data_IF_861089946238
#
_entry.id   IF_861089946238
#
_cell.length_a   1.000
_cell.length_b   1.000
_cell.length_c   1.000
_cell.angle_alpha   90.00
_cell.angle_beta   90.00
_cell.angle_gamma   90.00
#
_symmetry.space_group_name_H-M   'P 1'
#
loop_
_entity.id
_entity.type
_entity.pdbx_description
1 polymer ?
#
# COMPACT_ATOMS: atom_id res chain seq x y z
N UNK A 1 -21.23 9.10 5.74
CA UNK A 1 -19.67 9.03 5.71
C UNK A 1 -19.99 7.85 5.15
N UNK A 2 -18.18 7.49 4.19
CA UNK A 2 -18.63 6.34 3.53
C UNK A 2 -17.82 5.08 4.62
N UNK A 3 -18.38 3.84 4.02
CA UNK A 3 -18.71 2.77 5.18
C UNK A 3 -17.13 2.26 4.88
N UNK A 4 -17.07 1.89 3.56
CA UNK A 4 -15.66 1.23 3.06
C UNK A 4 -14.46 2.18 3.51
N UNK A 5 -13.97 2.30 4.10
CA UNK A 5 -12.74 2.67 4.70
C UNK A 5 -11.27 2.00 5.20
N UNK A 6 -11.33 0.49 5.09
CA UNK A 6 -10.08 -0.32 5.75
C UNK A 6 -9.37 -0.56 4.08
N UNK A 7 -8.48 -0.44 4.06
CA UNK A 7 -7.80 -1.01 3.09
C UNK A 7 -6.60 -2.63 3.89
N UNK A 8 -7.43 -3.66 3.35
CA UNK A 8 -6.46 -4.36 4.09
C UNK A 8 -4.99 -5.60 3.16
N UNK A 9 -4.43 -6.15 4.05
CA UNK A 9 -3.09 -7.01 3.39
C UNK A 9 -4.17 -8.34 3.26
N UNK A 10 -3.85 -8.99 1.97
CA UNK A 10 -3.65 -10.26 1.91
C UNK A 10 -2.33 -10.98 1.54
N UNK A 11 -2.07 -12.47 2.27
CA UNK A 11 -0.88 -12.73 2.39
C UNK A 11 -1.65 -14.04 0.99
N UNK A 12 -1.15 -13.88 -0.41
CA UNK A 12 -1.48 -15.00 -1.12
C UNK A 12 -1.14 -16.53 -1.14
N UNK A 13 0.37 -16.63 -0.17
CA UNK A 13 0.08 -17.88 0.69
C UNK A 13 -0.58 -18.59 1.55
N UNK A 14 -1.41 -18.05 2.24
CA UNK A 14 -2.27 -18.66 2.78
C UNK A 14 -2.79 -19.69 2.66
N UNK A 15 -3.10 -20.94 3.45
CA UNK A 15 -3.44 -22.42 3.32
C UNK A 15 -4.88 -22.03 2.52
N UNK A 16 -5.25 -23.35 1.69
CA UNK A 16 -6.47 -23.16 1.08
C UNK A 16 -7.60 -22.90 2.76
N UNK A 17 -7.56 -24.19 3.03
CA UNK A 17 -8.63 -24.12 4.57
C UNK A 17 -8.45 -23.52 5.19
N UNK A 18 -7.43 -22.87 4.98
CA UNK A 18 -7.55 -20.65 6.21
C UNK A 18 -7.89 -20.07 5.15
N UNK A 19 -8.16 -19.97 4.12
CA UNK A 19 -9.01 -19.22 3.23
C UNK A 19 -10.02 -19.10 3.35
N UNK A 20 -10.72 -20.72 3.22
CA UNK A 20 -12.01 -21.24 2.34
C UNK A 20 -12.77 -20.73 4.24
N UNK A 21 -12.06 -21.43 5.49
CA UNK A 21 -13.10 -21.29 6.13
C UNK A 21 -13.04 -20.27 7.65
N UNK A 22 -12.24 -19.24 7.33
CA UNK A 22 -11.24 -18.37 7.99
C UNK A 22 -12.15 -17.11 7.25
N UNK A 23 -10.75 -17.09 6.32
CA UNK A 23 -10.51 -15.47 6.03
C UNK A 23 -11.50 -15.34 4.77
N UNK A 24 -12.17 -15.88 4.45
CA UNK A 24 -13.69 -15.68 3.72
C UNK A 24 -14.77 -15.46 4.17
N UNK A 25 -15.21 -16.09 5.46
CA UNK A 25 -16.22 -15.69 6.20
C UNK A 25 -15.75 -14.49 6.80
N UNK A 26 -14.63 -13.95 6.89
CA UNK A 26 -14.41 -12.72 7.83
C UNK A 26 -14.40 -12.03 7.00
N UNK A 27 -13.76 -11.43 5.49
CA UNK A 27 -14.21 -10.77 4.23
C UNK A 27 -15.30 -10.92 4.20
N UNK A 28 -16.42 -11.67 4.42
CA UNK A 28 -17.83 -11.70 3.83
C UNK A 28 -18.28 -10.59 5.14
N UNK A 29 -18.29 -10.89 6.35
CA UNK A 29 -18.72 -10.65 7.22
C UNK A 29 -18.42 -9.11 7.45
N UNK A 30 -17.13 -8.00 7.19
CA UNK A 30 -17.02 -7.05 7.19
C UNK A 30 -16.75 -6.46 6.20
N UNK A 31 -17.68 -7.04 4.62
CA UNK A 31 -17.29 -6.58 3.23
C UNK A 31 -18.30 -5.07 3.32
N UNK A 32 -19.06 -4.39 4.18
CA UNK A 32 -19.52 -3.54 4.05
C UNK A 32 -18.20 -1.56 4.64
N UNK A 33 -17.30 -2.68 5.53
CA UNK A 33 -16.48 -1.63 5.63
C UNK A 33 -15.14 -1.76 4.97
N UNK A 34 -14.67 -2.61 4.25
CA UNK A 34 -13.48 -3.03 3.40
C UNK A 34 -13.31 -2.51 2.16
N UNK A 35 -12.36 -1.29 1.75
CA UNK A 35 -12.72 -0.92 0.43
C UNK A 35 -12.29 -1.66 -0.76
N UNK A 36 -10.67 -2.23 -0.29
CA UNK A 36 -9.61 -3.28 -1.06
C UNK A 36 -8.98 -3.90 -0.35
N UNK A 37 -8.93 -5.13 -1.26
CA UNK A 37 -7.79 -5.98 -0.65
C UNK A 37 -6.29 -5.21 -1.60
N UNK A 38 -5.29 -5.41 -0.62
CA UNK A 38 -3.92 -5.55 -1.05
C UNK A 38 -2.82 -6.13 -1.43
N UNK A 39 -2.49 -6.48 -2.04
CA UNK A 39 -1.33 -7.60 -2.54
C UNK A 39 0.10 -7.18 -3.08
N UNK A 40 1.56 -7.34 -2.60
CA UNK A 40 2.58 -7.21 -3.33
C UNK A 40 2.44 -8.19 -4.87
N UNK A 41 2.41 -7.03 -5.86
CA UNK A 41 2.35 -8.38 -7.01
C UNK A 41 3.91 -8.28 -7.71
N UNK A 42 4.18 -9.44 -8.11
CA UNK A 42 5.35 -9.56 -8.08
C UNK A 42 5.52 -10.51 -9.76
N UNK A 43 5.83 -9.63 -10.55
CA UNK A 43 6.35 -8.70 -11.72
C UNK A 43 7.67 -9.01 -11.68
N UNK A 44 8.62 -9.45 -12.35
CA UNK A 44 10.65 -9.18 -12.47
C UNK A 44 10.38 -8.12 -13.70
N UNK A 45 11.01 -7.23 -13.94
CA UNK A 45 11.93 -6.94 -12.58
C UNK A 45 10.70 -5.50 -11.74
N UNK A 46 9.82 -5.64 -11.26
CA UNK A 46 8.65 -4.40 -10.93
C UNK A 46 8.57 -5.10 -9.40
N UNK A 47 8.63 -6.49 -9.04
CA UNK A 47 8.49 -7.09 -8.03
C UNK A 47 9.74 -6.32 -6.84
N UNK A 48 9.16 -5.85 -5.53
CA UNK A 48 10.07 -5.74 -4.40
C UNK A 48 8.81 -5.92 -3.46
N UNK A 49 9.55 -6.82 -2.50
CA UNK A 49 8.71 -7.25 -1.25
C UNK A 49 10.02 -7.26 -0.33
N UNK A 50 9.42 -5.99 0.47
CA UNK A 50 10.69 -5.19 1.75
C UNK A 50 10.79 -5.84 2.62
N UNK A 51 9.78 -7.28 2.67
CA UNK A 51 9.17 -7.89 3.85
C UNK A 51 9.21 -9.50 3.64
N UNK A 52 8.76 -9.78 2.44
CA UNK A 52 8.62 -11.38 1.90
C UNK A 52 9.55 -11.58 1.33
N UNK A 53 9.03 -13.46 0.77
CA UNK A 53 10.21 -14.30 -0.19
C UNK A 53 10.10 -13.78 -1.40
N UNK A 54 11.17 -13.60 -1.99
CA UNK A 54 11.04 -13.40 -3.15
C UNK A 54 11.16 -14.86 -4.10
N UNK A 55 10.88 -15.83 -3.34
CA UNK A 55 10.97 -16.84 -4.31
C UNK A 55 9.82 -17.96 -4.63
N UNK A 56 8.70 -17.19 -4.06
CA UNK A 56 7.80 -18.34 -4.66
C UNK A 56 6.71 -18.20 -5.87
N UNK A 57 6.42 -18.84 -6.39
CA UNK A 57 5.44 -18.41 -7.75
C UNK A 57 4.67 -17.28 -8.19
N UNK A 58 5.03 -16.54 -8.60
CA UNK A 58 4.44 -15.70 -8.74
C UNK A 58 3.30 -15.81 -9.21
N UNK A 59 3.09 -16.40 -10.72
CA UNK A 59 1.76 -16.59 -10.86
C UNK A 59 0.57 -16.95 -10.06
N UNK A 60 1.05 -18.17 -9.35
CA UNK A 60 0.01 -18.49 -8.34
C UNK A 60 -0.31 -18.11 -7.18
N UNK A 61 0.61 -16.93 -6.95
CA UNK A 61 0.00 -16.18 -5.98
C UNK A 61 -0.80 -14.88 -6.66
N UNK A 62 -0.86 -14.47 -7.71
CA UNK A 62 -1.72 -13.83 -8.23
C UNK A 62 -2.97 -14.00 -8.31
N UNK A 63 -2.75 -15.38 -9.41
CA UNK A 63 -4.16 -16.15 -8.99
C UNK A 63 -5.11 -16.52 -7.68
N UNK A 64 -4.16 -16.80 -6.35
CA UNK A 64 -4.88 -16.86 -5.36
C UNK A 64 -5.15 -15.13 -5.06
N UNK A 65 -4.97 -14.56 -5.18
CA UNK A 65 -5.38 -12.85 -4.84
C UNK A 65 -6.21 -12.91 -5.35
N UNK A 66 -6.57 -13.03 -6.67
CA UNK A 66 -7.81 -12.61 -7.58
C UNK A 66 -8.40 -13.85 -7.46
N UNK A 67 -8.52 -14.95 -6.76
CA UNK A 67 -9.71 -15.88 -6.07
C UNK A 67 -10.29 -15.57 -5.27
N UNK A 68 -9.48 -14.78 -4.53
CA UNK A 68 -10.10 -14.36 -2.99
C UNK A 68 -11.14 -13.29 -3.28
N UNK A 69 -10.34 -12.21 -3.76
CA UNK A 69 -10.99 -10.97 -4.33
C UNK A 69 -12.56 -11.56 -5.48
N UNK A 70 -12.40 -12.49 -6.20
CA UNK A 70 -13.80 -12.53 -6.65
C UNK A 70 -14.58 -13.20 -5.84
N UNK A 71 -14.44 -14.17 -4.33
CA UNK A 71 -15.20 -15.23 -3.92
C UNK A 71 -15.63 -13.82 -2.58
N UNK A 72 -14.69 -12.76 -2.36
CA UNK A 72 -15.74 -12.05 -1.70
C UNK A 72 -16.34 -10.73 -1.95
N UNK A 73 -15.97 -10.52 -3.18
CA UNK A 73 -16.67 -9.69 -3.87
C UNK A 73 -15.79 -8.30 -3.44
N UNK A 74 -14.79 -8.12 -3.19
CA UNK A 74 -13.70 -6.98 -2.33
C UNK A 74 -12.87 -6.93 -3.80
N UNK A 75 -12.58 -5.80 -4.21
CA UNK A 75 -11.58 -4.95 -4.83
C UNK A 75 -10.37 -5.47 -5.09
N UNK A 76 -9.58 -6.14 -5.66
CA UNK A 76 -7.93 -6.00 -5.70
C UNK A 76 -7.03 -5.54 -5.90
N UNK A 77 -5.90 -4.66 -5.14
CA UNK A 77 -5.24 -3.88 -5.66
C UNK A 77 -3.95 -4.23 -5.64
N UNK A 78 -3.27 -4.03 -6.89
CA UNK A 78 -2.01 -4.72 -6.76
C UNK A 78 -0.83 -3.86 -6.71
N UNK A 79 0.16 -3.94 -5.88
CA UNK A 79 1.36 -3.27 -5.23
C UNK A 79 2.39 -3.33 -6.03
N UNK A 80 3.48 -2.76 -6.59
CA UNK A 80 4.59 -2.42 -6.99
C UNK A 80 5.29 -1.49 -6.09
N UNK A 81 6.10 -1.83 -5.60
CA UNK A 81 6.85 -0.75 -4.50
C UNK A 81 8.24 -0.92 -4.99
N UNK A 82 8.79 -1.24 -6.71
CA UNK A 82 10.14 -1.13 -6.66
C UNK A 82 10.78 0.35 -7.21
N UNK A 83 11.11 1.30 -6.27
CA UNK A 83 11.40 2.53 -6.45
C UNK A 83 12.86 2.79 -7.57
N UNK A 84 13.70 0.76 -7.16
CA UNK A 84 14.93 1.41 -8.18
C UNK A 84 14.73 1.05 -9.46
N UNK A 85 13.52 0.54 -10.03
CA UNK A 85 13.50 0.29 -11.74
C UNK A 85 13.46 1.56 -12.32
N UNK A 86 14.65 1.69 -12.91
CA UNK A 86 14.63 3.20 -13.92
C UNK A 86 13.45 3.32 -14.43
N UNK A 87 12.69 4.67 -14.14
CA UNK A 87 11.26 5.16 -14.92
C UNK A 87 11.33 5.66 -16.19
N UNK A 88 12.50 5.14 -16.97
CA UNK A 88 12.19 5.17 -18.70
C UNK A 88 11.12 4.15 -19.35
N UNK A 89 10.54 4.64 -21.04
CA UNK A 89 9.67 4.16 -21.48
C UNK A 89 10.21 3.09 -21.33
N UNK A 90 11.19 2.05 -21.96
CA UNK A 90 11.29 1.16 -21.87
C UNK A 90 10.58 0.12 -20.85
N UNK A 91 11.13 0.06 -19.57
CA UNK A 91 10.07 0.14 -18.11
C UNK A 91 8.75 -0.05 -18.44
N UNK A 92 8.27 1.70 -18.75
CA UNK A 92 7.12 1.63 -18.83
C UNK A 92 6.32 0.70 -20.02
N UNK A 93 7.28 0.31 -20.41
CA UNK A 93 6.26 -0.47 -21.61
C UNK A 93 5.72 -1.40 -21.39
N UNK A 94 7.18 -1.75 -20.75
CA UNK A 94 7.15 -3.94 -20.49
C UNK A 94 6.07 -3.79 -18.95
N UNK A 95 6.17 -2.69 -18.40
CA UNK A 95 4.76 -2.74 -17.18
C UNK A 95 3.93 -2.98 -17.89
N UNK A 96 3.36 -2.18 -18.79
CA UNK A 96 1.79 -2.00 -19.32
C UNK A 96 2.29 -3.54 -19.92
N UNK A 97 2.70 -4.09 -20.75
CA UNK A 97 2.04 -5.18 -21.04
C UNK A 97 2.00 -6.46 -20.08
N UNK A 98 2.83 -6.71 -19.38
CA UNK A 98 3.00 -7.61 -18.15
C UNK A 98 1.97 -7.23 -17.27
N UNK A 99 1.16 -5.73 -16.95
CA UNK A 99 0.24 -5.83 -16.19
C UNK A 99 -1.17 -5.94 -16.81
N UNK A 100 -1.40 -5.99 -18.00
CA UNK A 100 -2.44 -6.40 -18.68
C UNK A 100 -3.01 -7.67 -18.60
N UNK A 101 -2.35 -8.16 -18.65
CA UNK A 101 -3.48 -9.74 -17.97
C UNK A 101 -3.84 -9.47 -16.70
N UNK A 102 -3.40 -9.20 -16.07
CA UNK A 102 -3.70 -9.03 -14.51
C UNK A 102 -4.91 -7.69 -14.31
N UNK A 103 -4.82 -6.68 -15.33
CA UNK A 103 -5.85 -5.78 -15.21
C UNK A 103 -7.37 -6.70 -15.74
N UNK A 104 -7.28 -7.60 -17.08
CA UNK A 104 -7.80 -8.35 -17.62
C UNK A 104 -8.68 -9.24 -17.17
N UNK A 105 -8.08 -9.94 -15.58
CA UNK A 105 -8.74 -10.88 -14.77
C UNK A 105 -9.59 -9.53 -13.15
N UNK A 106 -9.51 -8.38 -13.87
CA UNK A 106 -10.42 -7.33 -12.86
C UNK A 106 -9.65 -6.53 -11.70
N UNK A 107 -8.69 -6.80 -11.81
CA UNK A 107 -7.62 -5.89 -10.89
C UNK A 107 -7.92 -4.07 -11.76
N UNK A 108 -8.60 -3.60 -10.42
CA UNK A 108 -8.60 -2.00 -11.09
C UNK A 108 -7.94 -0.86 -10.31
N UNK A 109 -6.93 -1.12 -9.09
CA UNK A 109 -6.68 -0.61 -8.19
C UNK A 109 -4.61 -0.97 -8.10
N UNK A 110 -4.00 0.02 -8.50
CA UNK A 110 -2.35 0.00 -8.57
C UNK A 110 -1.93 0.72 -7.89
N UNK A 111 -0.61 0.06 -7.02
CA UNK A 111 0.19 1.23 -6.24
C UNK A 111 1.34 1.28 -7.11
N UNK A 112 2.14 2.52 -7.64
CA UNK A 112 3.16 3.04 -8.41
C UNK A 112 4.08 3.58 -8.11
N UNK A 113 5.42 3.24 -8.30
CA UNK A 113 6.24 4.05 -7.58
C UNK A 113 6.85 5.01 -8.38
N UNK A 114 6.61 5.54 -9.93
CA UNK A 114 6.94 6.53 -10.61
C UNK A 114 6.18 7.53 -11.20
N UNK A 115 6.53 8.46 -10.60
CA UNK A 115 5.33 9.71 -10.66
C UNK A 115 5.44 10.15 -12.77
N UNK A 116 6.85 9.61 -13.31
CA UNK A 116 6.76 10.60 -14.79
C UNK A 116 5.89 9.28 -15.16
N UNK A 117 5.75 7.89 -14.94
CA UNK A 117 4.87 7.18 -15.90
C UNK A 117 3.70 7.14 -15.46
N UNK A 118 3.35 7.83 -14.42
CA UNK A 118 1.76 8.23 -14.06
C UNK A 118 1.50 9.70 -15.10
N UNK A 119 2.34 10.77 -15.12
CA UNK A 119 1.81 11.94 -15.84
C UNK A 119 2.68 11.77 -17.28
N UNK A 120 2.96 10.64 -17.68
CA UNK A 120 2.50 10.13 -19.05
C UNK A 120 1.28 9.87 -19.80
N UNK A 121 0.64 10.10 -19.37
CA UNK A 121 -0.86 9.54 -19.22
C UNK A 121 -0.72 8.09 -20.18
N UNK A 122 0.41 7.21 -20.40
CA UNK A 122 0.17 6.54 -21.46
C UNK A 122 -0.56 5.18 -20.08
N UNK A 123 -0.31 5.18 -18.94
CA UNK A 123 -0.79 4.26 -17.96
C UNK A 123 -2.58 3.99 -18.43
N UNK A 124 -3.02 5.52 -17.84
CA UNK A 124 -4.40 5.76 -18.00
C UNK A 124 -5.06 5.54 -19.68
N UNK A 125 -3.95 5.58 -20.25
CA UNK A 125 -4.36 5.33 -21.68
C UNK A 125 -4.38 3.46 -21.99
N UNK A 126 -3.72 2.70 -21.02
CA UNK A 126 -3.84 1.87 -21.43
C UNK A 126 -4.86 0.63 -20.96
N UNK A 127 -5.26 1.95 -19.56
CA UNK A 127 -6.12 0.69 -18.44
C UNK A 127 -7.11 2.20 -17.75
N UNK A 128 -8.23 2.61 -18.52
CA UNK A 128 -9.39 3.98 -18.62
C UNK A 128 -9.74 3.62 -17.05
N UNK A 129 -10.18 2.44 -16.47
CA UNK A 129 -10.54 2.15 -15.49
C UNK A 129 -10.09 2.15 -14.02
N UNK A 130 -8.27 2.10 -14.21
CA UNK A 130 -7.26 1.89 -13.48
C UNK A 130 -7.40 3.43 -12.32
N UNK A 131 -7.70 2.94 -10.94
CA UNK A 131 -7.25 3.71 -9.82
C UNK A 131 -5.62 3.39 -9.63
N UNK A 132 -5.11 4.59 -9.33
CA UNK A 132 -3.63 4.27 -9.12
C UNK A 132 -3.23 5.27 -8.11
N UNK A 133 -2.42 4.47 -6.99
CA UNK A 133 -1.63 5.03 -5.90
C UNK A 133 -0.45 5.32 -6.08
N UNK A 134 -0.23 6.08 -5.49
CA UNK A 134 1.40 6.43 -5.04
C UNK A 134 1.60 5.54 -4.34
N UNK A 135 3.20 5.00 -4.13
CA UNK A 135 3.64 3.89 -2.69
C UNK A 135 3.80 4.97 -1.23
N UNK A 136 4.05 4.50 -0.55
CA UNK A 136 3.85 4.75 0.95
C UNK A 136 5.29 5.56 0.98
N UNK A 137 6.31 5.30 0.31
CA UNK A 137 7.88 5.33 0.48
C UNK A 137 8.13 6.65 -0.16
N UNK A 138 7.15 7.27 -0.55
CA UNK A 138 7.48 8.69 -1.65
C UNK A 138 6.89 9.74 -0.12
N UNK A 139 6.54 9.34 1.20
CA UNK A 139 6.70 10.10 2.56
C UNK A 139 5.61 10.98 1.86
N UNK A 140 4.75 11.39 1.67
CA UNK A 140 4.01 12.68 1.00
C UNK A 140 3.12 13.62 2.29
N UNK A 141 3.97 14.32 2.41
CA UNK A 141 3.43 15.14 4.03
C UNK A 141 2.75 16.55 3.97
N UNK A 142 3.23 17.30 2.29
CA UNK A 142 3.11 18.29 2.31
C UNK A 142 1.61 18.41 0.96
N UNK A 143 0.78 19.51 1.27
CA UNK A 143 -0.72 19.71 0.74
C UNK A 143 0.03 20.36 -0.62
N UNK A 144 1.08 20.72 -1.40
CA UNK A 144 1.67 21.17 -2.85
C UNK A 144 1.23 20.06 -3.33
N UNK A 145 2.20 18.66 -2.16
CA UNK A 145 2.39 17.40 -3.17
C UNK A 145 1.13 16.39 -3.44
N UNK A 146 0.21 16.56 -2.71
CA UNK A 146 -1.54 16.65 -3.30
C UNK A 146 -1.89 16.79 -4.44
N UNK A 147 -1.49 18.24 -4.57
CA UNK A 147 -1.87 18.84 -5.85
C UNK A 147 -1.09 18.20 -7.26
N UNK A 148 0.45 18.33 -6.91
CA UNK A 148 0.91 17.68 -7.75
C UNK A 148 1.08 16.14 -8.29
N UNK A 149 0.87 15.07 -7.36
CA UNK A 149 0.47 13.98 -7.75
C UNK A 149 -1.14 13.67 -8.17
N UNK A 150 -1.80 14.77 -8.08
CA UNK A 150 -3.37 14.74 -8.76
C UNK A 150 -3.12 15.22 -10.08
N UNK A 151 -2.33 16.23 -10.32
CA UNK A 151 -1.83 16.71 -11.44
C UNK A 151 -1.12 15.67 -12.49
N UNK A 152 -0.19 14.80 -11.67
CA UNK A 152 0.43 13.59 -12.15
C UNK A 152 -0.71 12.59 -12.91
N UNK A 153 -2.07 12.65 -12.52
CA UNK A 153 -3.46 11.62 -13.04
C UNK A 153 -3.08 10.54 -11.23
N UNK A 154 -2.54 10.63 -10.22
CA UNK A 154 -2.87 9.77 -9.16
C UNK A 154 -4.44 10.26 -8.60
N UNK A 155 -5.09 9.38 -8.08
CA UNK A 155 -6.09 9.49 -7.93
C UNK A 155 -6.70 9.16 -6.28
N UNK A 156 -5.80 8.19 -5.95
CA UNK A 156 -5.68 7.83 -4.37
C UNK A 156 -4.32 7.98 -3.88
N UNK A 157 -3.83 9.01 -3.06
CA UNK A 157 -2.70 9.32 -2.52
C UNK A 157 -2.48 8.88 -0.99
N UNK A 158 -1.31 7.76 -1.06
CA UNK A 158 -0.98 7.54 0.50
C UNK A 158 -0.11 8.39 1.36
N UNK A 159 -0.43 8.85 1.99
CA UNK A 159 0.31 10.19 3.02
C UNK A 159 1.35 9.34 4.27
N UNK A 160 2.28 10.23 4.56
CA UNK A 160 3.40 9.86 5.26
C UNK A 160 2.85 9.21 6.71
N UNK A 161 2.96 8.46 6.92
CA UNK A 161 2.55 7.87 8.48
C UNK A 161 2.70 8.33 9.76
N UNK A 162 3.73 9.75 9.91
CA UNK A 162 3.51 10.34 10.84
C UNK A 162 3.02 11.33 10.73
N UNK A 163 2.01 11.90 9.68
CA UNK A 163 0.85 12.79 10.00
C UNK A 163 -0.17 12.36 10.67
N UNK A 164 -0.48 11.28 11.03
CA UNK A 164 -1.42 10.61 11.95
C UNK A 164 -1.84 11.86 12.99
N UNK A 165 -0.67 12.11 13.58
CA UNK A 165 -0.73 12.86 14.83
C UNK A 165 -0.74 14.59 14.55
N UNK A 166 -0.48 14.53 13.37
CA UNK A 166 -0.38 16.45 12.79
C UNK A 166 -1.54 16.96 12.26
N UNK A 167 -2.63 16.81 13.63
CA UNK A 167 -3.96 17.72 13.01
C UNK A 167 -3.73 18.74 12.39
N UNK A 168 -2.83 19.91 11.99
CA UNK A 168 -2.88 21.30 11.47
C UNK A 168 -2.16 20.82 9.98
N UNK A 169 -1.65 19.91 9.80
CA UNK A 169 -0.96 19.47 8.72
C UNK A 169 -2.28 18.48 7.89
N UNK A 170 -3.35 17.89 8.51
CA UNK A 170 -4.16 16.88 8.11
C UNK A 170 -4.85 18.42 7.76
N UNK A 171 -5.50 19.30 8.40
CA UNK A 171 -6.17 20.05 7.85
C UNK A 171 -6.40 20.97 6.56
N UNK A 172 -4.76 20.90 6.20
CA UNK A 172 -4.05 21.67 5.12
C UNK A 172 -4.45 20.65 4.17
N UNK A 173 -3.85 19.09 4.63
CA UNK A 173 -3.80 18.84 3.42
C UNK A 173 -5.14 18.13 2.64
N UNK A 174 -6.17 18.23 3.92
CA UNK A 174 -7.88 18.39 3.19
C UNK A 174 -8.19 19.69 2.71
N UNK A 175 -7.83 20.85 2.77
CA UNK A 175 -8.07 21.89 1.87
C UNK A 175 -7.22 21.48 0.11
N UNK A 176 -5.80 20.95 0.57
CA UNK A 176 -5.53 20.58 -1.09
C UNK A 176 -6.35 19.55 -1.61
N UNK A 177 -7.26 18.91 -1.24
CA UNK A 177 -7.82 17.79 -1.75
C UNK A 177 -8.80 18.48 -1.84
N UNK A 178 -9.89 19.23 -1.32
CA UNK A 178 -10.59 20.04 -1.73
C UNK A 178 -10.08 20.60 -3.11
N UNK A 179 -9.08 21.52 -2.99
CA UNK A 179 -8.62 22.15 -4.28
C UNK A 179 -8.90 21.46 -5.31
N UNK A 180 -8.06 20.09 -5.20
CA UNK A 180 -7.95 19.33 -6.21
C UNK A 180 -9.44 18.66 -6.85
N UNK A 181 -10.24 18.74 -5.97
CA UNK A 181 -11.73 18.39 -6.33
C UNK A 181 -12.46 19.50 -6.92
N UNK A 182 -12.24 20.57 -6.78
CA UNK A 182 -12.50 21.86 -7.68
C UNK A 182 -11.93 22.25 -9.38
N UNK A 183 -10.63 21.56 -8.90
CA UNK A 183 -9.82 21.23 -10.39
C UNK A 183 -10.67 20.16 -11.07
N UNK A 184 -11.51 19.28 -10.74
CA UNK A 184 -11.99 18.47 -10.79
C UNK A 184 -11.07 17.17 -11.39
N UNK A 185 -10.33 16.76 -10.95
CA UNK A 185 -9.08 16.46 -10.01
C UNK A 185 -9.51 15.58 -8.83
N UNK A 186 -10.31 14.93 -8.50
CA UNK A 186 -10.32 14.52 -7.32
C UNK A 186 -9.66 13.50 -6.57
N UNK A 187 -9.01 13.53 -5.38
CA UNK A 187 -8.22 12.19 -4.62
C UNK A 187 -8.75 11.88 -3.55
N UNK A 188 -8.91 10.64 -3.49
CA UNK A 188 -8.47 9.61 -2.27
C UNK A 188 -7.28 9.75 -1.39
N UNK A 189 -7.61 10.38 -0.03
CA UNK A 189 -6.55 10.26 1.19
C UNK A 189 -6.47 8.87 1.48
N UNK A 190 -5.69 8.46 1.87
CA UNK A 190 -5.87 7.25 2.60
C UNK A 190 -3.91 7.49 3.91
N UNK A 191 -4.32 6.77 4.97
CA UNK A 191 -3.36 6.77 6.04
C UNK A 191 -3.09 5.38 6.33
N UNK A 192 -1.68 5.08 6.61
CA UNK A 192 -1.74 4.03 7.16
C UNK A 192 -1.03 3.99 8.16
N UNK A 193 -1.64 2.69 8.80
CA UNK A 193 -1.98 2.48 10.32
C UNK A 193 -1.53 1.11 10.69
N UNK A 194 -1.67 1.01 12.07
CA UNK A 194 -0.72 -0.07 12.79
C UNK A 194 0.55 -0.43 12.04
N UNK A 195 1.41 0.80 12.10
CA UNK A 195 2.91 0.89 11.61
C UNK A 195 4.01 1.06 13.08
N UNK A 196 4.85 0.05 12.80
CA UNK A 196 5.57 0.42 14.31
C UNK A 196 7.06 1.03 13.08
N UNK A 197 7.11 1.73 11.81
CA UNK A 197 8.05 2.17 11.20
C UNK A 197 7.72 3.55 11.28
N UNK A 198 8.76 4.26 11.67
CA UNK A 198 8.98 5.68 11.07
C UNK A 198 8.58 6.43 10.51
N UNK A 199 8.30 7.73 10.17
CA UNK A 199 8.04 8.68 8.74
C UNK A 199 9.97 9.20 8.63
N UNK A 200 10.51 9.50 7.84
CA UNK A 200 11.36 10.18 7.95
C UNK A 200 12.35 9.09 8.23
N UNK A 201 12.46 7.70 8.25
CA UNK A 201 13.57 6.42 8.75
C UNK A 201 14.45 7.02 7.45
N UNK A 202 16.32 7.83 8.44
CA UNK A 202 17.38 7.55 7.34
C UNK A 202 17.58 6.39 7.02
N UNK A 203 17.69 5.27 7.11
CA UNK A 203 17.85 4.28 6.80
C UNK A 203 16.51 3.09 5.86
N UNK A 204 15.62 3.73 6.26
CA UNK A 204 14.55 2.99 5.04
C UNK A 204 14.69 3.06 3.64
N UNK A 205 15.81 3.84 2.75
CA UNK A 205 15.96 3.42 1.20
C UNK A 205 16.69 2.04 1.40
N UNK A 206 17.98 2.26 2.21
CA UNK A 206 18.75 1.24 1.71
C UNK A 206 17.99 -0.56 2.82
N UNK A 207 17.37 -0.09 3.54
CA UNK A 207 16.62 -1.15 4.03
C UNK A 207 15.67 -2.10 3.26
N UNK A 208 14.87 -0.75 2.29
CA UNK A 208 14.29 -1.46 1.19
C UNK A 208 15.42 -1.93 -0.27
N UNK A 209 16.19 -1.55 -0.09
CA UNK A 209 16.99 -1.59 -1.47
C UNK A 209 17.41 -2.87 -0.99
N UNK A 210 18.05 -3.21 0.23
CA UNK A 210 18.79 -4.41 1.09
C UNK A 210 17.72 -5.45 0.50
N UNK A 211 16.52 -5.49 0.97
CA UNK A 211 15.44 -6.46 1.17
C UNK A 211 14.68 -7.00 -0.30
N UNK A 212 15.19 -5.97 -0.96
CA UNK A 212 14.60 -6.05 -2.82
C UNK A 212 15.50 -6.65 -3.16
N UNK A 213 16.72 -6.76 -3.37
CA UNK A 213 17.62 -7.01 -3.76
C UNK A 213 18.75 -8.74 -3.12
N UNK A 214 17.89 -8.62 -1.91
CA UNK A 214 18.53 -9.81 -1.15
C UNK A 214 18.08 -11.34 -1.72
N UNK A 215 19.28 -12.45 -1.65
CA UNK A 215 19.46 -13.72 -2.24
C UNK A 215 18.80 -14.24 -1.25
N UNK A 216 18.43 -15.57 -1.40
CA UNK A 216 17.53 -16.89 -0.47
C UNK A 216 18.59 -16.74 0.83
N UNK A 217 19.53 -16.79 0.79
CA UNK A 217 20.41 -16.98 1.85
C UNK A 217 20.82 -15.91 2.48
N UNK A 218 20.24 -14.66 2.28
CA UNK A 218 20.31 -13.41 2.80
C UNK A 218 19.56 -13.34 3.82
N UNK A 219 20.06 -12.71 4.83
CA UNK A 219 18.57 -12.68 6.07
C UNK A 219 17.83 -11.18 5.41
N UNK A 220 16.49 -11.37 6.18
CA UNK A 220 15.65 -10.51 6.14
C UNK A 220 16.05 -8.90 7.22
N UNK A 221 16.21 -7.94 6.50
CA UNK A 221 17.28 -6.72 7.49
C UNK A 221 15.99 -5.84 7.97
N UNK A 222 15.78 -6.76 9.01
CA UNK A 222 14.71 -5.44 9.97
C UNK A 222 15.27 -5.80 11.73
N UNK A 223 16.36 -7.08 11.80
CA UNK A 223 17.11 -7.01 13.12
C UNK A 223 18.20 -6.51 12.73
N UNK A 224 18.69 -6.53 12.14
CA UNK A 224 20.57 -6.05 11.82
C UNK A 224 20.95 -5.11 12.80
N UNK A 225 22.24 -5.03 13.50
CA UNK A 225 22.76 -4.29 14.47
C UNK A 225 22.23 -2.66 13.85
N UNK A 226 22.87 -2.45 12.65
CA UNK A 226 22.49 -1.03 11.88
C UNK A 226 21.16 -0.65 12.13
N UNK A 227 20.09 -1.41 12.17
CA UNK A 227 18.84 -1.19 12.36
C UNK A 227 18.17 -0.92 13.63
N UNK A 228 18.91 -0.59 14.91
CA UNK A 228 19.42 0.37 16.12
C UNK A 228 18.24 1.15 16.35
N UNK A 229 18.52 1.92 15.12
CA UNK A 229 18.13 3.50 15.17
C UNK A 229 16.31 3.73 15.03
N UNK A 230 16.08 2.44 13.68
CA UNK A 230 14.63 2.40 13.79
C UNK A 230 13.42 1.18 14.00
N UNK A 231 14.54 -0.09 13.42
CA UNK A 231 13.97 -1.16 13.85
C UNK A 231 13.90 -2.09 14.94
N UNK A 232 14.32 -1.25 16.09
CA UNK A 232 14.92 -2.03 17.39
C UNK A 232 13.70 -2.51 18.25
N UNK A 233 12.60 -1.59 17.88
CA UNK A 233 11.67 -2.02 18.33
C UNK A 233 10.93 -3.45 18.23
N UNK A 234 11.19 -3.90 16.85
CA UNK A 234 10.53 -5.39 16.84
C UNK A 234 10.71 -6.35 17.77
N UNK A 235 10.04 -6.81 18.89
CA UNK A 235 10.56 -7.83 19.89
C UNK A 235 9.48 -9.08 19.15
N UNK A 236 9.85 -10.12 18.55
CA UNK A 236 9.36 -11.18 18.45
C UNK A 236 9.07 -12.08 19.75
N UNK A 237 9.82 -11.73 20.86
CA UNK A 237 8.93 -12.37 22.26
C UNK A 237 7.74 -11.55 22.68
N UNK A 238 7.78 -10.42 22.14
CA UNK A 238 6.91 -9.27 22.97
C UNK A 238 5.68 -9.11 22.37
N UNK A 239 5.10 -9.23 21.16
CA UNK A 239 4.87 -8.74 19.62
C UNK A 239 3.45 -7.56 20.54
N UNK A 240 2.68 -7.77 21.92
CA UNK A 240 2.35 -6.76 22.44
C UNK A 240 2.82 -5.43 22.84
N UNK A 241 4.10 -5.27 22.74
CA UNK A 241 5.12 -4.03 22.84
C UNK A 241 4.71 -3.45 21.23
N UNK A 242 5.23 -3.97 20.46
CA UNK A 242 4.98 -3.48 19.22
C UNK A 242 3.50 -2.99 18.49
N UNK A 243 2.50 -3.43 18.77
CA UNK A 243 1.34 -3.25 19.14
C UNK A 243 1.12 -2.17 19.87
N UNK A 244 1.41 -1.51 20.70
CA UNK A 244 1.63 -0.34 22.04
C UNK A 244 2.26 0.55 21.33
N UNK A 245 3.41 0.38 20.28
CA UNK A 245 3.96 1.55 19.75
C UNK A 245 3.49 1.79 18.30
N UNK A 246 2.83 1.09 17.57
CA UNK A 246 2.01 1.03 16.70
C UNK A 246 1.28 2.31 16.67
N UNK A 247 1.00 3.24 15.37
CA UNK A 247 0.78 4.43 15.64
C UNK A 247 -1.34 4.03 14.46
N UNK A 248 -1.55 3.57 16.16
CA UNK A 248 -3.15 3.20 15.87
C UNK A 248 -3.80 4.41 16.29
N UNK A 249 -5.41 5.13 15.66
CA UNK A 249 -5.95 5.49 16.64
C UNK A 249 -6.48 4.76 17.73
N UNK A 250 -5.88 4.93 18.66
CA UNK A 250 -6.40 4.54 19.66
C UNK A 250 -7.85 3.83 20.20
N UNK A 251 -8.63 4.89 19.92
CA UNK A 251 -10.36 4.71 19.96
C UNK A 251 -11.30 5.08 19.10
N UNK A 252 -12.01 4.46 18.59
CA UNK A 252 -12.86 4.96 18.10
C UNK A 252 -13.35 6.19 17.24
N UNK A 253 -13.48 7.10 18.36
CA UNK A 253 -13.59 8.61 17.90
C UNK A 253 -12.63 9.28 17.00
N UNK A 254 -11.26 8.65 17.33
CA UNK A 254 -10.01 8.73 16.68
C UNK A 254 -10.00 8.77 15.06
N UNK A 255 -11.04 7.46 14.93
CA UNK A 255 -10.44 7.25 13.41
C UNK A 255 -12.06 8.42 12.95
N UNK A 256 -13.45 8.50 13.67
CA UNK A 256 -13.94 9.96 12.88
C UNK A 256 -13.43 10.87 13.00
N UNK A 257 -12.78 11.15 13.67
CA UNK A 257 -11.93 12.64 13.17
C UNK A 257 -11.14 12.64 12.51
N UNK A 258 -10.19 11.69 12.22
CA UNK A 258 -9.16 11.60 10.65
C UNK A 258 -10.01 11.39 9.80
N UNK A 259 -11.70 11.17 9.58
CA UNK A 259 -12.25 11.36 8.86
C UNK A 259 -12.47 12.40 8.08
N UNK A 260 -13.22 13.28 9.48
CA UNK A 260 -13.48 14.45 9.68
C UNK A 260 -12.48 15.34 8.81
N UNK A 261 -10.99 15.12 9.20
CA UNK A 261 -9.22 16.03 8.96
C UNK A 261 -9.50 15.48 7.42
N UNK A 262 -10.26 14.69 6.57
CA UNK A 262 -10.03 14.47 5.05
C UNK A 262 -9.75 12.96 4.85
N UNK A 263 -9.17 11.94 5.61
CA UNK A 263 -8.69 10.81 5.54
C UNK A 263 -9.72 10.08 5.11
N UNK A 264 -9.75 9.63 3.51
CA UNK A 264 -11.18 8.32 2.91
C UNK A 264 -10.81 7.09 3.63
N UNK A 265 -9.19 6.82 3.60
CA UNK A 265 -9.05 5.35 3.80
C UNK A 265 -8.18 5.17 4.70
N UNK A 266 -8.11 3.40 5.95
CA UNK A 266 -7.05 3.67 6.72
C UNK A 266 -6.33 2.22 5.99
N UNK A 267 -5.23 2.74 5.84
CA UNK A 267 -4.79 0.93 5.09
C UNK A 267 -3.92 0.19 6.28
N UNK A 268 -4.30 -1.25 6.37
CA UNK A 268 -4.02 -1.70 7.55
C UNK A 268 -2.50 -2.24 6.77
N UNK A 269 -1.29 -1.98 7.66
CA UNK A 269 0.37 -2.73 7.53
C UNK A 269 -0.22 -4.57 8.51
N UNK A 270 0.63 -5.14 7.06
CA UNK A 270 0.47 -6.76 7.69
C UNK A 270 0.78 -7.91 7.10
N UNK A 271 1.44 -6.64 5.50
CA UNK A 271 1.67 -7.86 4.14
C UNK A 271 2.72 -9.32 5.03
N UNK A 272 3.52 -8.74 6.40
CA UNK A 272 4.19 -9.82 6.55
C UNK A 272 3.61 -10.86 8.08
N UNK A 273 2.93 -9.80 8.88
CA UNK A 273 2.04 -10.38 9.87
C UNK A 273 0.94 -11.53 10.19
N UNK A 274 0.51 -11.30 8.93
CA UNK A 274 -0.52 -12.71 8.86
C UNK A 274 0.01 -14.15 9.35
N UNK A 275 1.27 -14.32 9.78
CA UNK A 275 2.22 -15.02 10.12
C UNK A 275 1.58 -15.62 11.79
N UNK A 276 0.85 -14.47 12.40
CA UNK A 276 0.53 -14.98 14.02
C UNK A 276 -0.73 -15.44 14.50
#
# INVERSE_FOLDING_TARGET
MNKRVFSLPINPKLSEEFVINTFLPFLHEYRDYILDLYFTCRIPPFDQDAMGDCYSDNIALIESAIYISNQSDIPLSATFNNIWVRPDQKNLDLWIKEFAPIYNSGVRVVTLPHTTWVSSGQIQAAFPELFIKNTILREVTKPSEIVSLAEAGFNYINLDRDLMRDRDQLLRIRKAKDYCAYLGKPVMISMLVNETCWGGCPIMPEHYQYNSTRTKDDPIFYASPISRVSCSTWDVEHPEFDLKQANLPPWRDDWVEMQELGIDTFKLHGLSLIHI
#
